data_IF_579738554649
#
_entry.id   IF_579738554649
#
_cell.length_a   1.000
_cell.length_b   1.000
_cell.length_c   1.000
_cell.angle_alpha   90.00
_cell.angle_beta   90.00
_cell.angle_gamma   90.00
#
_symmetry.space_group_name_H-M   'P 1'
#
loop_
_entity.id
_entity.type
_entity.pdbx_description
1 polymer ?
#
# COMPACT_ATOMS: atom_id res chain seq x y z
N UNK A 1 10.96 12.24 7.49
CA UNK A 1 11.13 11.38 6.92
C UNK A 1 9.44 10.66 6.45
N UNK A 2 9.00 10.05 5.18
CA UNK A 2 8.12 9.96 4.19
C UNK A 2 7.43 8.58 5.38
N UNK A 3 6.29 9.04 5.37
CA UNK A 3 5.38 8.04 5.95
C UNK A 3 4.73 7.09 5.26
N UNK A 4 5.09 5.91 5.76
CA UNK A 4 3.99 5.03 4.94
C UNK A 4 2.78 4.23 5.91
N UNK A 5 1.88 3.87 5.24
CA UNK A 5 1.21 2.57 6.07
C UNK A 5 1.14 0.98 5.25
N UNK A 6 1.25 0.49 5.84
CA UNK A 6 0.49 -0.96 5.42
C UNK A 6 -0.61 -1.57 5.65
N UNK A 7 -1.40 -1.91 4.91
CA UNK A 7 -2.59 -2.69 5.13
C UNK A 7 -2.46 -4.04 4.73
N UNK A 8 -2.46 -4.63 5.55
CA UNK A 8 -2.19 -6.80 5.90
C UNK A 8 -2.46 -7.29 6.61
N UNK A 9 -3.10 -8.33 6.45
CA UNK A 9 -4.13 -8.96 7.32
C UNK A 9 -2.89 -9.60 8.81
N UNK A 10 -1.44 -10.40 7.51
CA UNK A 10 -0.62 -11.28 8.10
C UNK A 10 0.47 -10.64 9.23
N UNK A 11 0.26 -10.88 10.07
CA UNK A 11 0.89 -10.02 10.97
C UNK A 11 2.27 -9.81 11.20
N UNK A 12 2.81 -11.33 10.52
CA UNK A 12 4.55 -11.80 10.73
C UNK A 12 4.84 -11.16 9.16
N UNK A 13 4.31 -11.28 8.05
CA UNK A 13 4.12 -10.18 7.13
C UNK A 13 4.99 -8.67 7.18
N UNK A 14 3.23 -8.37 8.04
CA UNK A 14 3.52 -6.75 8.11
C UNK A 14 4.62 -6.54 9.19
N UNK A 15 4.76 -7.39 9.89
CA UNK A 15 5.98 -7.07 10.80
C UNK A 15 7.35 -6.81 10.05
N UNK A 16 7.91 -7.97 9.55
CA UNK A 16 8.80 -8.29 8.72
C UNK A 16 9.10 -7.00 7.62
N UNK A 17 8.08 -6.73 7.14
CA UNK A 17 8.11 -5.31 6.07
C UNK A 17 8.29 -3.95 7.05
N UNK A 18 7.30 -4.17 8.37
CA UNK A 18 7.09 -2.37 9.09
C UNK A 18 8.88 -2.56 9.45
N UNK A 19 9.55 -3.44 9.79
CA UNK A 19 11.03 -3.39 10.58
C UNK A 19 12.18 -3.17 9.21
N UNK A 20 11.71 -3.38 7.91
CA UNK A 20 12.95 -3.55 6.98
C UNK A 20 13.00 -1.97 6.65
N UNK A 21 11.57 -1.82 6.32
CA UNK A 21 10.68 -0.28 5.90
C UNK A 21 11.67 0.94 6.83
N UNK A 22 11.17 0.76 8.43
CA UNK A 22 11.70 1.85 9.25
C UNK A 22 13.48 1.91 9.17
N UNK A 23 14.19 0.52 9.27
CA UNK A 23 15.07 0.66 9.18
C UNK A 23 15.63 1.18 7.82
N UNK A 24 15.16 1.58 7.08
CA UNK A 24 15.47 2.11 5.74
C UNK A 24 15.07 3.60 5.35
N UNK A 25 14.57 4.48 7.07
CA UNK A 25 14.23 5.47 7.24
C UNK A 25 12.94 5.85 6.90
N UNK A 26 11.93 5.31 6.76
CA UNK A 26 10.81 5.55 7.05
C UNK A 26 9.51 5.38 7.93
N UNK A 27 8.54 6.34 8.73
CA UNK A 27 7.66 6.28 9.53
C UNK A 27 6.91 4.95 8.59
N UNK A 28 6.65 3.92 9.48
CA UNK A 28 5.70 2.60 9.23
C UNK A 28 4.64 2.57 10.30
N UNK A 29 3.55 2.69 9.81
CA UNK A 29 2.06 2.42 10.33
C UNK A 29 1.71 1.52 9.79
N UNK A 30 0.51 0.57 10.62
CA UNK A 30 0.32 -0.95 9.95
C UNK A 30 -1.39 -0.82 10.62
N UNK A 31 -1.77 -1.32 9.38
CA UNK A 31 -3.70 -1.65 9.77
C UNK A 31 -3.57 -3.21 9.34
N UNK A 32 -4.61 -3.71 10.14
CA UNK A 32 -4.58 -5.22 9.68
C UNK A 32 -6.04 -5.55 8.65
N UNK A 33 -6.61 -4.74 8.63
CA UNK A 33 -7.79 -4.77 8.08
C UNK A 33 -8.24 -3.56 6.99
N UNK A 34 -9.06 -3.45 5.93
CA UNK A 34 -9.56 -2.53 5.07
C UNK A 34 -10.24 -1.45 5.92
N UNK A 35 -10.76 -1.54 7.17
CA UNK A 35 -11.55 -0.88 7.59
C UNK A 35 -10.46 0.33 8.11
N UNK A 36 -9.98 -0.86 8.82
CA UNK A 36 -8.80 0.01 9.50
C UNK A 36 -7.80 0.91 8.99
N UNK A 37 -7.63 0.56 8.09
CA UNK A 37 -6.57 1.42 6.85
C UNK A 37 -7.29 2.64 6.32
N UNK A 38 -8.39 2.67 6.07
CA UNK A 38 -9.61 3.35 5.47
C UNK A 38 -9.44 3.98 6.80
N UNK A 39 -10.29 3.93 7.92
CA UNK A 39 -10.47 4.97 8.91
C UNK A 39 -8.77 5.73 9.21
N UNK A 40 -7.84 5.30 9.30
CA UNK A 40 -6.48 6.08 9.30
C UNK A 40 -6.52 7.11 8.41
N UNK A 41 -6.94 6.59 6.99
CA UNK A 41 -6.57 7.67 5.93
C UNK A 41 -7.74 8.83 6.21
N UNK A 42 -8.97 8.63 6.35
CA UNK A 42 -9.97 9.60 6.93
C UNK A 42 -9.38 10.47 7.74
N UNK A 43 -9.12 9.84 9.21
CA UNK A 43 -8.56 10.87 10.40
C UNK A 43 -7.45 11.44 10.46
N UNK A 44 -6.20 10.74 9.78
CA UNK A 44 -4.63 11.19 9.86
C UNK A 44 -4.62 12.27 8.91
N UNK A 45 -3.53 13.17 8.74
CA UNK A 45 -3.18 13.78 7.39
C UNK A 45 -2.78 13.13 6.62
N UNK A 46 -2.89 11.89 6.59
CA UNK A 46 -2.67 11.07 5.64
C UNK A 46 -1.04 10.49 5.03
N UNK A 47 -0.49 9.09 5.27
CA UNK A 47 0.37 8.93 4.48
C UNK A 47 0.74 9.52 3.29
N UNK A 48 2.47 9.08 3.21
CA UNK A 48 2.95 9.19 1.88
C UNK A 48 3.01 8.45 0.75
N UNK A 49 2.46 7.44 1.21
CA UNK A 49 2.07 5.92 0.40
C UNK A 49 1.63 4.89 1.28
N UNK A 50 0.58 4.11 0.67
CA UNK A 50 -0.45 3.16 1.11
C UNK A 50 0.37 1.64 0.51
N UNK A 51 0.96 0.78 1.65
CA UNK A 51 1.18 -0.74 0.60
C UNK A 51 -0.22 -1.45 1.03
N UNK A 52 -0.81 -2.25 -0.32
CA UNK A 52 -1.80 -2.30 0.08
C UNK A 52 -2.06 -4.36 -0.44
N UNK A 53 -2.43 -4.86 0.54
CA UNK A 53 -2.88 -6.47 0.25
C UNK A 53 -4.35 -6.99 -0.78
N UNK A 54 -4.06 -7.06 -1.48
CA UNK A 54 -5.14 -7.26 -2.34
C UNK A 54 -6.30 -8.14 -1.45
N UNK A 55 -5.76 -9.45 -0.69
CA UNK A 55 -6.29 -10.08 -0.23
C UNK A 55 -6.36 -9.89 1.38
N UNK A 56 -7.62 -9.13 1.92
CA UNK A 56 -7.82 -8.70 3.22
C UNK A 56 -8.88 -9.67 3.73
N UNK A 57 -9.46 -9.58 5.19
CA UNK A 57 -10.06 -10.12 5.62
C UNK A 57 -11.45 -9.92 5.66
N UNK A 58 -11.82 -8.39 5.34
CA UNK A 58 -12.70 -7.94 5.59
C UNK A 58 -13.10 -7.24 4.14
N UNK A 59 -12.49 -7.38 3.72
CA UNK A 59 -13.07 -6.56 2.27
C UNK A 59 -11.60 -7.20 0.70
N UNK A 60 -12.01 -6.64 -0.06
CA UNK A 60 -10.80 -6.89 -1.06
C UNK A 60 -10.50 -5.49 -1.21
N UNK A 61 -8.64 -5.88 -1.52
CA UNK A 61 -8.05 -4.25 -2.04
C UNK A 61 -8.06 -3.54 -2.99
N UNK A 62 -8.73 -4.44 -4.09
CA UNK A 62 -8.99 -3.57 -4.98
C UNK A 62 -10.34 -2.48 -4.99
N UNK A 63 -11.30 -3.06 -4.14
CA UNK A 63 -12.26 -2.00 -3.44
C UNK A 63 -11.39 -1.18 -2.52
N UNK A 64 -10.38 -1.22 -1.35
CA UNK A 64 -9.79 -0.32 -0.81
C UNK A 64 -9.65 0.53 -1.60
N UNK A 65 -8.53 0.32 -2.88
CA UNK A 65 -8.50 1.01 -3.91
C UNK A 65 -8.95 1.83 -4.48
N UNK A 66 -10.38 1.52 -4.61
CA UNK A 66 -11.28 2.25 -5.18
C UNK A 66 -11.95 3.43 -4.78
N UNK A 67 -11.92 3.26 -3.19
CA UNK A 67 -12.62 3.69 -1.91
C UNK A 67 -11.00 4.97 -1.91
N UNK A 68 -10.35 4.75 -1.97
CA UNK A 68 -9.38 5.42 -1.78
C UNK A 68 -9.16 6.83 -2.64
N UNK A 69 -9.08 6.20 -4.03
CA UNK A 69 -9.23 6.87 -5.32
C UNK A 69 -10.61 7.91 -5.31
N UNK A 70 -11.24 7.55 -4.67
CA UNK A 70 -12.39 8.33 -4.75
C UNK A 70 -12.58 9.54 -3.23
N UNK A 71 -12.04 9.35 -2.43
CA UNK A 71 -11.58 10.59 -1.30
C UNK A 71 -10.80 11.93 -1.83
N UNK A 72 -11.71 12.95 -1.61
CA UNK A 72 -11.86 14.50 -1.97
C UNK A 72 -10.22 15.06 -1.28
N UNK A 73 -9.55 15.61 -2.11
CA UNK A 73 -8.88 16.30 -2.04
C UNK A 73 -7.90 15.56 -2.58
N UNK A 74 -6.22 16.04 -1.83
CA UNK A 74 -5.44 15.06 -1.93
C UNK A 74 -4.84 13.57 -1.01
N UNK A 75 -5.79 13.51 -0.76
CA UNK A 75 -5.80 12.12 -0.22
C UNK A 75 -6.15 11.03 -1.08
N UNK A 76 -7.38 11.27 -2.27
CA UNK A 76 -8.14 10.49 -3.80
C UNK A 76 -6.69 10.00 -4.39
N UNK A 77 -5.75 11.23 -3.97
CA UNK A 77 -4.19 10.88 -5.13
C UNK A 77 -2.91 10.07 -4.38
N UNK A 78 -3.38 9.59 -3.32
CA UNK A 78 -2.22 9.08 -2.41
C UNK A 78 -1.85 7.71 -3.01
N UNK A 79 -0.32 7.67 -3.30
CA UNK A 79 0.37 6.65 -4.09
C UNK A 79 -0.10 5.44 -3.81
N UNK A 80 -0.17 4.02 -3.77
CA UNK A 80 -0.48 2.67 -3.82
C UNK A 80 -0.04 1.81 -4.28
N UNK A 81 0.74 1.20 -3.67
CA UNK A 81 1.77 -0.10 -3.91
C UNK A 81 0.76 -1.38 -3.29
N UNK A 82 0.74 -1.56 -4.37
CA UNK A 82 -0.21 -2.90 -4.68
C UNK A 82 0.76 -4.43 -4.14
N UNK A 83 0.24 -5.32 -2.91
CA UNK A 83 0.50 -7.15 -2.94
C UNK A 83 -0.32 -7.80 -3.33
N UNK A 84 0.56 -8.26 -4.24
CA UNK A 84 -0.71 -9.80 -5.17
C UNK A 84 -0.55 -10.94 -4.56
N UNK A 85 -1.06 -11.86 -5.24
CA UNK A 85 -0.42 -13.60 -5.42
C UNK A 85 0.33 -13.56 -6.44
N UNK A 86 0.80 -14.28 -6.45
CA UNK A 86 2.22 -14.27 -7.64
C UNK A 86 1.40 -15.30 -8.72
N UNK A 87 1.15 -15.17 -9.81
CA UNK A 87 0.20 -15.44 -10.89
C UNK A 87 -0.33 -14.96 -11.38
N UNK A 88 -1.07 -14.24 -10.61
CA UNK A 88 -2.36 -13.71 -10.71
C UNK A 88 -2.51 -12.30 -12.13
N UNK A 89 -2.35 -12.20 -13.24
CA UNK A 89 -1.89 -11.35 -13.76
C UNK A 89 -3.77 -9.63 -14.07
N UNK A 90 -4.87 -10.75 -13.33
CA UNK A 90 -6.11 -10.31 -13.27
C UNK A 90 -6.03 -9.27 -12.29
N UNK A 91 -5.07 -9.35 -11.17
CA UNK A 91 -5.21 -8.12 -10.03
C UNK A 91 -4.30 -7.59 -10.22
N UNK A 92 -3.43 -7.69 -11.39
CA UNK A 92 -2.40 -6.44 -11.45
C UNK A 92 -3.55 -5.57 -12.33
N UNK A 93 -4.17 -6.12 -13.64
CA UNK A 93 -4.31 -5.41 -14.74
C UNK A 93 -5.57 -4.75 -14.19
N UNK A 94 -6.74 -5.14 -12.98
CA UNK A 94 -7.60 -4.35 -12.44
C UNK A 94 -7.13 -3.19 -11.62
N UNK A 95 -6.21 -3.30 -10.65
CA UNK A 95 -5.17 -2.65 -9.87
C UNK A 95 -4.97 -1.48 -10.44
N UNK A 96 -4.11 -1.62 -11.89
CA UNK A 96 -3.33 -0.59 -12.72
C UNK A 96 -4.88 0.04 -12.94
N UNK A 97 -5.59 -0.15 -13.37
CA UNK A 97 -6.89 0.81 -14.16
C UNK A 97 -7.87 1.12 -13.47
N UNK A 98 -7.58 0.82 -11.98
CA UNK A 98 -8.70 1.67 -10.57
C UNK A 98 -7.97 2.79 -10.42
N UNK A 99 -6.43 2.56 -10.56
CA UNK A 99 -5.61 3.25 -9.88
C UNK A 99 -4.24 3.08 -9.13
N UNK A 100 -4.02 2.25 -9.35
CA UNK A 100 -2.82 1.61 -7.94
C UNK A 100 -1.28 2.15 -9.12
N UNK A 101 -0.47 2.23 -8.07
CA UNK A 101 0.61 3.37 -8.86
C UNK A 101 1.36 1.89 -9.34
N UNK A 102 1.95 0.82 -8.48
CA UNK A 102 2.61 -0.30 -9.03
C UNK A 102 1.82 -1.81 -7.89
N UNK A 103 2.78 -2.42 -7.94
CA UNK A 103 2.36 -3.91 -7.65
C UNK A 103 3.99 -4.24 -7.18
N UNK A 104 3.37 -5.74 -6.41
CA UNK A 104 4.83 -6.14 -6.19
C UNK A 104 3.97 -7.95 -5.84
N UNK A 105 4.37 -8.64 -6.62
CA UNK A 105 4.10 -10.40 -6.51
C UNK A 105 4.05 -11.12 -5.05
N UNK A 106 3.93 -11.45 -4.12
CA UNK A 106 4.12 -12.41 -3.42
C UNK A 106 4.52 -13.78 -3.68
N UNK A 107 5.67 -14.78 -3.01
CA UNK A 107 6.40 -13.96 -2.35
C UNK A 107 7.28 -13.06 -3.04
N UNK A 108 7.84 -11.48 -2.01
CA UNK A 108 8.89 -10.73 -2.98
C UNK A 108 9.86 -10.70 -1.82
N UNK A 109 11.18 -10.13 -2.48
CA UNK A 109 12.12 -9.64 -1.57
C UNK A 109 11.97 -8.56 -1.11
N UNK A 110 12.07 -8.41 0.23
CA UNK A 110 12.30 -7.09 0.97
C UNK A 110 13.13 -5.57 0.33
N UNK A 111 13.90 -6.20 -0.49
CA UNK A 111 14.56 -4.69 -1.44
C UNK A 111 14.18 -4.49 -2.72
N UNK A 112 13.02 -5.51 -3.36
CA UNK A 112 12.38 -5.31 -4.47
C UNK A 112 10.90 -4.16 -4.13
N UNK A 113 10.59 -4.26 -2.70
CA UNK A 113 9.64 -3.42 -1.88
C UNK A 113 9.88 -2.19 -1.97
N UNK A 114 11.40 -2.14 -1.32
CA UNK A 114 12.07 -0.78 -0.99
C UNK A 114 12.03 0.14 -2.72
N UNK A 115 12.59 -0.64 -3.29
CA UNK A 115 12.66 -0.22 -4.31
C UNK A 115 11.64 0.30 -5.14
N UNK A 116 10.98 0.00 -5.14
CA UNK A 116 9.31 0.20 -5.68
C UNK A 116 8.85 1.30 -4.99
N UNK A 117 8.78 1.14 -3.63
CA UNK A 117 8.42 2.29 -3.02
C UNK A 117 9.14 3.40 -3.23
N UNK A 118 10.74 3.58 -2.99
CA UNK A 118 11.72 4.91 -3.69
C UNK A 118 11.56 5.48 -4.69
N UNK A 119 10.85 4.31 -6.24
CA UNK A 119 10.70 4.85 -7.34
C UNK A 119 9.53 5.66 -7.74
N UNK A 120 8.61 4.93 -6.93
CA UNK A 120 6.97 6.16 -6.59
C UNK A 120 7.40 7.06 -5.78
N UNK A 121 7.73 7.23 -4.44
CA UNK A 121 7.91 8.25 -4.10
C UNK A 121 8.31 9.67 -4.86
N UNK A 122 9.74 8.54 -5.53
CA UNK A 122 10.47 10.58 -6.09
C UNK A 122 9.61 10.47 -7.45
N UNK A 123 9.07 10.10 -8.19
CA UNK A 123 7.41 10.49 -8.97
C UNK A 123 6.85 11.33 -8.60
N UNK A 124 6.65 11.11 -7.36
CA UNK A 124 5.54 12.40 -6.35
C UNK A 124 6.62 13.85 -6.35
N UNK A 125 7.80 13.44 -6.22
CA UNK A 125 8.59 14.56 -5.50
C UNK A 125 8.81 15.51 -6.72
N UNK A 126 8.64 15.21 -8.55
CA UNK A 126 8.54 16.12 -9.43
C UNK A 126 7.51 17.11 -9.47
#
# INVERSE_FOLDING_TARGET
MDSLLIIEDDQRLAGMVSEYLSQSGFAVNHAATANEGLTRLHHAAGPDLVILDVMLPDSDGLEVCRRIRAMEGSKGHTPILMLTAKGDPMDRIVGLEIGADDYVAKPFEPRELLARVRAILRRQAL
#
